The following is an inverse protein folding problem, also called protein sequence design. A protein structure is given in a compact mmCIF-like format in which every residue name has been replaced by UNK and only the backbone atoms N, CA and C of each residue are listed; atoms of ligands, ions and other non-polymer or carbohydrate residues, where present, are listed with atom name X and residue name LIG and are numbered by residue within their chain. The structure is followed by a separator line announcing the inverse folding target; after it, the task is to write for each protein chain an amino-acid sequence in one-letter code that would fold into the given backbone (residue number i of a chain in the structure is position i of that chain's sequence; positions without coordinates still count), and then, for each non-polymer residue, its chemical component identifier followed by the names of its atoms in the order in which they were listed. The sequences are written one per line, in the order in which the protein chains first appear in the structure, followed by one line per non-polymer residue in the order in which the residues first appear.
data_IF_916046431122
#
_entry.id   IF_916046431122
#
_cell.length_a   1.000
_cell.length_b   1.000
_cell.length_c   1.000
_cell.angle_alpha   90.00
_cell.angle_beta   90.00
_cell.angle_gamma   90.00
#
_symmetry.space_group_name_H-M   'P 1'
#
loop_
_entity.id
_entity.type
_entity.pdbx_description
1 polymer ?
#
# COMPACT_ATOMS: atom_id res chain seq x y z
N UNK A 1 -10.90 -8.13 -4.76
CA UNK A 1 -11.32 -9.55 -4.17
C UNK A 1 -10.26 -9.96 -2.97
N UNK A 2 -8.64 -9.55 -2.52
CA UNK A 2 -8.06 -9.79 -1.99
C UNK A 2 -8.10 -9.12 -0.35
N UNK A 3 -8.59 -7.18 -0.20
CA UNK A 3 -8.94 -7.21 0.60
C UNK A 3 -10.06 -7.72 1.29
N UNK A 4 -11.10 -8.07 0.45
CA UNK A 4 -12.65 -8.02 0.85
C UNK A 4 -12.47 -9.61 1.65
N UNK A 5 -11.67 -10.38 0.89
CA UNK A 5 -11.29 -11.94 1.65
C UNK A 5 -10.71 -11.61 2.70
N UNK A 6 -9.82 -10.57 3.12
CA UNK A 6 -8.92 -10.35 4.60
C UNK A 6 -9.83 -9.85 5.43
N UNK A 7 -10.73 -9.08 4.65
CA UNK A 7 -11.95 -8.85 6.14
C UNK A 7 -13.26 -9.51 6.21
N UNK A 8 -13.49 -10.79 5.72
CA UNK A 8 -14.05 -11.77 5.90
C UNK A 8 -15.30 -11.72 5.14
N UNK A 9 -15.33 -10.31 4.22
CA UNK A 9 -16.43 -10.12 3.74
C UNK A 9 -16.75 -11.75 2.74
N UNK A 10 -17.79 -11.53 1.86
CA UNK A 10 -18.93 -12.70 1.03
C UNK A 10 -17.88 -12.47 -0.35
N UNK A 11 -17.24 -13.19 -0.55
CA UNK A 11 -16.59 -12.85 -2.27
C UNK A 11 -17.36 -14.03 -3.24
N UNK A 12 -18.17 -13.62 -3.72
CA UNK A 12 -19.59 -14.46 -4.37
C UNK A 12 -18.69 -15.13 -5.91
N UNK A 13 -17.95 -14.32 -6.75
CA UNK A 13 -17.04 -15.16 -7.53
C UNK A 13 -16.29 -13.91 -7.80
N UNK A 14 -15.19 -14.56 -8.82
CA UNK A 14 -13.83 -13.92 -9.32
C UNK A 14 -13.25 -14.65 -10.87
N UNK A 15 -13.05 -13.30 -11.15
CA UNK A 15 -12.89 -13.18 -12.81
C UNK A 15 -11.70 -14.70 -12.96
N UNK A 16 -11.80 -15.52 -14.08
CA UNK A 16 -10.75 -16.39 -14.49
C UNK A 16 -9.26 -15.61 -14.27
N UNK A 17 -9.10 -14.72 -14.64
CA UNK A 17 -7.83 -14.15 -15.34
C UNK A 17 -7.18 -13.51 -13.44
N UNK A 18 -7.94 -13.62 -12.41
CA UNK A 18 -7.59 -13.19 -11.35
C UNK A 18 -7.72 -14.04 -10.17
N UNK A 19 -8.12 -15.30 -10.18
CA UNK A 19 -7.95 -16.51 -9.92
C UNK A 19 -6.50 -16.93 -9.39
N UNK A 20 -5.92 -16.90 -10.25
CA UNK A 20 -4.59 -17.32 -10.05
C UNK A 20 -3.84 -16.18 -8.45
N UNK A 21 -3.97 -14.91 -9.15
CA UNK A 21 -3.69 -14.25 -8.38
C UNK A 21 -4.11 -13.96 -6.69
N UNK A 22 -5.49 -14.19 -6.83
CA UNK A 22 -6.10 -14.39 -5.53
C UNK A 22 -6.15 -15.44 -4.43
N UNK A 23 -5.67 -17.06 -5.47
CA UNK A 23 -5.26 -17.93 -4.33
C UNK A 23 -3.61 -17.92 -4.24
N UNK A 24 -3.22 -16.91 -4.56
CA UNK A 24 -1.44 -16.49 -4.76
C UNK A 24 -1.68 -15.71 -2.86
N UNK A 25 -2.64 -14.48 -2.96
CA UNK A 25 -2.85 -13.99 -1.65
C UNK A 25 -3.68 -15.06 -0.58
N UNK A 26 -4.94 -15.91 -1.00
CA UNK A 26 -5.08 -16.43 0.07
C UNK A 26 -4.25 -17.48 1.09
N UNK A 27 -3.41 -17.96 0.20
CA UNK A 27 -2.32 -18.98 0.40
C UNK A 27 -1.18 -18.44 1.68
N UNK A 28 -0.84 -17.31 1.08
CA UNK A 28 0.30 -16.10 1.98
C UNK A 28 -0.76 -15.93 3.14
N UNK A 29 -2.00 -15.10 3.49
CA UNK A 29 -2.60 -14.69 4.19
C UNK A 29 -2.98 -15.57 5.44
N UNK A 30 -3.96 -16.59 4.59
CA UNK A 30 -4.12 -17.99 6.03
C UNK A 30 -2.60 -18.32 6.60
N UNK A 31 -1.31 -18.76 6.26
CA UNK A 31 -0.12 -18.88 6.13
C UNK A 31 0.34 -18.07 7.57
N UNK A 32 0.11 -16.63 7.52
CA UNK A 32 1.34 -15.43 7.64
C UNK A 32 0.32 -14.52 8.54
N UNK A 33 -0.60 -14.43 8.10
CA UNK A 33 -1.52 -13.35 9.17
C UNK A 33 -2.28 -14.10 10.56
N UNK A 34 -2.18 -13.41 11.62
CA UNK A 34 -2.85 -13.50 12.73
C UNK A 34 -4.15 -12.53 12.70
N UNK A 35 -3.96 -11.62 12.13
CA UNK A 35 -4.83 -10.52 12.45
C UNK A 35 -5.09 -9.23 11.41
N UNK A 36 -6.35 -8.60 10.88
CA UNK A 36 -6.43 -8.15 10.06
C UNK A 36 -6.35 -6.76 11.41
N UNK A 37 -5.74 -5.60 10.81
CA UNK A 37 -5.84 -4.50 11.63
C UNK A 37 -6.50 -3.32 10.73
N UNK A 38 -5.99 -2.89 9.89
CA UNK A 38 -7.08 -2.11 8.88
C UNK A 38 -7.19 -2.24 7.28
N UNK A 39 -7.95 -1.73 6.70
CA UNK A 39 -8.15 -2.30 5.03
C UNK A 39 -8.74 -1.12 4.48
N UNK A 40 -8.02 -0.76 3.44
CA UNK A 40 -8.96 0.21 2.22
C UNK A 40 -9.63 0.97 2.97
N UNK A 41 -9.25 1.71 3.88
CA UNK A 41 -9.91 3.33 4.53
C UNK A 41 -8.92 4.30 4.12
N UNK A 42 -10.11 5.39 3.57
CA UNK A 42 -9.08 6.40 2.67
C UNK A 42 -8.36 7.62 4.22
N UNK A 43 -7.29 7.56 4.25
CA UNK A 43 -6.20 8.67 5.21
C UNK A 43 -6.00 9.97 4.62
N UNK A 44 -6.10 11.02 5.51
CA UNK A 44 -5.67 12.49 5.22
C UNK A 44 -4.35 12.62 5.93
N UNK A 45 -3.58 13.34 5.25
CA UNK A 45 -2.01 14.24 6.13
C UNK A 45 -3.02 15.55 5.73
N UNK A 46 -3.46 16.10 6.62
CA UNK A 46 -3.62 17.24 6.61
C UNK A 46 -2.49 18.40 7.01
N UNK A 47 -2.02 18.14 7.22
CA UNK A 47 -0.63 19.14 7.17
C UNK A 47 0.29 19.34 5.55
N UNK A 48 0.77 18.44 5.30
CA UNK A 48 1.63 17.78 3.87
C UNK A 48 0.60 18.02 2.87
N UNK A 49 -1.18 17.93 3.17
CA UNK A 49 -2.09 18.27 2.37
C UNK A 49 -2.05 16.80 1.15
N UNK A 50 -1.71 15.61 1.65
CA UNK A 50 -2.38 14.32 0.37
C UNK A 50 -3.00 13.53 1.20
N UNK A 51 -3.49 12.83 0.65
CA UNK A 51 -4.32 11.42 0.65
C UNK A 51 -3.64 10.14 0.39
N UNK A 52 -4.45 9.14 0.97
CA UNK A 52 -4.02 7.68 0.25
C UNK A 52 -4.80 6.85 0.87
N UNK A 53 -4.85 5.52 0.36
CA UNK A 53 -5.78 4.23 1.00
C UNK A 53 -4.92 3.26 1.07
N UNK A 54 -4.35 2.85 2.07
CA UNK A 54 -3.47 1.43 2.75
C UNK A 54 -4.23 0.32 2.05
N UNK A 55 -3.70 -0.30 1.86
CA UNK A 55 -4.42 -1.73 1.04
C UNK A 55 -4.80 -2.42 1.97
N UNK A 56 -3.63 -3.19 3.00
CA UNK A 56 -3.53 -3.69 4.38
C UNK A 56 -2.76 -3.23 5.77
N UNK A 57 -3.38 -3.32 6.69
CA UNK A 57 -2.62 -3.35 8.18
C UNK A 57 -2.74 -4.64 8.69
N UNK A 58 -1.78 -5.14 9.01
CA UNK A 58 -1.68 -6.92 9.42
C UNK A 58 -1.19 -6.85 10.79
N UNK A 59 -1.52 -8.30 11.48
CA UNK A 59 -0.30 -8.45 12.60
C UNK A 59 0.22 -9.90 11.93
N UNK A 60 1.12 -10.10 11.90
CA UNK A 60 1.93 -11.11 11.68
C UNK A 60 2.07 -12.13 12.27
N UNK A 61 1.78 -13.88 11.90
CA UNK A 61 1.97 -15.04 13.03
C UNK A 61 3.30 -14.96 14.08
N UNK A 62 3.37 -14.41 15.22
CA UNK A 62 4.69 -13.93 16.02
C UNK A 62 5.23 -12.87 16.18
N UNK A 63 4.84 -11.87 14.97
CA UNK A 63 5.13 -10.54 15.34
C UNK A 63 4.78 -9.95 16.27
N UNK A 64 5.26 -9.02 17.26
CA UNK A 64 4.21 -8.22 18.30
C UNK A 64 4.40 -6.99 17.70
N UNK A 65 4.27 -6.36 16.17
CA UNK A 65 4.26 -5.20 15.36
C UNK A 65 3.76 -5.45 14.43
N UNK A 66 2.58 -4.37 14.28
CA UNK A 66 2.16 -4.01 12.88
C UNK A 66 3.18 -3.94 11.78
N UNK A 67 2.54 -4.24 10.71
CA UNK A 67 3.02 -4.58 9.52
C UNK A 67 2.28 -3.96 8.11
N UNK A 68 2.76 -3.23 7.53
CA UNK A 68 2.08 -2.44 6.39
C UNK A 68 1.78 -3.33 5.31
N UNK A 69 1.05 -3.56 4.23
CA UNK A 69 1.15 -4.66 3.70
C UNK A 69 0.31 -3.88 2.00
N UNK A 70 1.32 -3.45 1.06
CA UNK A 70 1.04 -3.13 -0.26
C UNK A 70 0.94 -4.48 -1.24
N UNK A 71 -0.42 -4.73 -1.61
CA UNK A 71 -0.63 -5.40 -2.99
C UNK A 71 -0.12 -4.99 -4.27
N UNK A 72 0.76 -6.05 -4.56
CA UNK A 72 1.08 -6.07 -6.42
C UNK A 72 0.90 -7.42 -7.41
N UNK A 73 0.19 -7.14 -8.34
CA UNK A 73 -0.05 -7.92 -9.78
C UNK A 73 0.48 -7.92 -10.61
N UNK A 74 1.74 -6.78 -10.45
CA UNK A 74 2.56 -6.63 -11.34
C UNK A 74 3.52 -7.44 -11.85
N UNK A 75 4.08 -7.53 -13.13
CA UNK A 75 4.69 -8.45 -13.73
C UNK A 75 6.52 -8.27 -12.81
N UNK A 76 6.87 -6.95 -12.51
CA UNK A 76 8.05 -6.50 -11.74
C UNK A 76 7.51 -5.52 -10.86
N UNK A 77 8.34 -5.72 -9.46
CA UNK A 77 8.38 -4.27 -8.62
C UNK A 77 9.16 -3.00 -9.30
N UNK A 78 8.34 -1.99 -9.10
CA UNK A 78 8.96 -0.58 -9.61
C UNK A 78 9.77 0.03 -8.39
N UNK A 79 10.46 1.08 -9.21
CA UNK A 79 10.92 1.74 -8.11
C UNK A 79 10.17 2.48 -7.46
N UNK A 80 9.05 3.09 -7.79
CA UNK A 80 8.07 3.81 -6.98
C UNK A 80 7.24 3.28 -6.03
N UNK A 81 7.25 1.81 -5.90
CA UNK A 81 6.60 1.10 -5.16
C UNK A 81 7.13 1.40 -3.39
N UNK A 82 7.56 1.42 -3.31
CA UNK A 82 8.87 1.47 -1.97
C UNK A 82 8.71 2.94 -1.74
N UNK A 83 8.39 4.27 -2.57
CA UNK A 83 7.83 5.61 -2.64
C UNK A 83 6.65 5.68 -2.31
N UNK A 84 6.03 4.74 -2.31
CA UNK A 84 4.37 4.70 -2.40
C UNK A 84 4.41 4.04 -1.03
N UNK A 85 4.96 3.14 -0.66
CA UNK A 85 4.92 2.37 0.89
C UNK A 85 5.21 3.17 1.96
N UNK A 86 6.49 4.30 1.66
CA UNK A 86 6.80 4.97 2.53
C UNK A 86 5.77 5.87 3.20
N UNK A 87 4.96 6.53 1.61
CA UNK A 87 3.83 7.50 1.74
C UNK A 87 2.60 7.29 2.93
N UNK A 88 2.71 5.81 2.75
CA UNK A 88 1.57 4.76 3.36
C UNK A 88 2.17 5.04 5.01
N UNK A 89 2.89 4.43 5.26
CA UNK A 89 4.05 4.31 6.32
C UNK A 89 3.53 6.12 7.23
N UNK A 90 3.87 6.89 6.33
CA UNK A 90 3.98 8.10 7.07
C UNK A 90 1.86 8.88 7.50
N UNK A 91 0.95 8.27 6.39
CA UNK A 91 -0.12 8.36 6.47
C UNK A 91 -0.71 7.74 7.77
N UNK A 92 -0.59 6.29 7.94
CA UNK A 92 -0.71 5.85 8.86
C UNK A 92 -0.44 6.11 10.22
N UNK A 93 1.26 6.80 10.39
CA UNK A 93 1.52 7.37 11.12
C UNK A 93 1.09 8.65 12.12
N UNK A 94 0.82 9.48 11.13
CA UNK A 94 -0.19 10.53 11.43
C UNK A 94 -1.48 10.53 11.77
N UNK A 95 -1.95 9.03 11.50
CA UNK A 95 -3.40 9.20 11.73
C UNK A 95 -3.39 7.89 13.24
N UNK A 96 -2.55 7.78 13.74
CA UNK A 96 -2.37 7.23 15.16
C UNK A 96 -2.13 5.64 14.91
N UNK A 97 -1.96 5.17 13.67
CA UNK A 97 -1.71 3.40 13.36
C UNK A 97 -0.06 3.41 12.55
N UNK A 98 0.87 2.98 14.02
CA UNK A 98 2.08 2.63 13.87
C UNK A 98 2.36 1.32 12.75
N UNK A 99 3.16 1.30 12.32
CA UNK A 99 4.10 -0.23 11.68
C UNK A 99 5.36 0.34 11.72
N UNK A 100 5.45 -1.18 12.28
CA UNK A 100 7.25 -1.20 12.17
C UNK A 100 8.25 -1.13 10.81
N UNK A 101 7.07 -1.91 10.15
CA UNK A 101 7.88 -2.31 8.80
C UNK A 101 6.44 -2.23 7.67
N UNK A 102 7.05 -1.67 6.46
CA UNK A 102 6.23 -2.02 5.33
C UNK A 102 6.70 -3.64 4.66
N UNK A 103 5.78 -4.20 3.85
CA UNK A 103 5.74 -5.22 2.74
C UNK A 103 5.21 -4.94 1.56
N UNK A 104 6.22 -5.39 0.59
CA UNK A 104 5.38 -5.55 -0.78
C UNK A 104 4.76 -6.82 -0.88
N UNK A 105 3.83 -7.30 -1.36
CA UNK A 105 3.41 -8.24 -1.35
C UNK A 105 3.00 -8.68 -2.81
N UNK A 106 3.32 -9.26 -3.62
CA UNK A 106 3.48 -9.23 -4.98
C UNK A 106 3.01 -10.84 -5.23
N UNK A 107 1.91 -11.06 -5.96
CA UNK A 107 0.79 -11.76 -6.47
C UNK A 107 1.44 -12.93 -7.27
N UNK A 108 1.28 -14.13 -7.37
CA UNK A 108 1.85 -14.80 -8.02
C UNK A 108 0.55 -14.94 -9.49
N UNK A 109 0.86 -14.63 -10.39
CA UNK A 109 0.33 -14.87 -11.95
C UNK A 109 -0.60 -16.38 -11.96
N UNK A 110 0.34 -17.44 -11.10
CA UNK A 110 0.03 -19.14 -11.70
C UNK A 110 -0.72 -19.17 -10.41
N UNK A 111 -1.00 -18.79 -9.05
CA UNK A 111 -1.30 -19.05 -8.29
C UNK A 111 -0.19 -19.50 -6.97
N UNK A 112 0.71 -19.65 -7.28
CA UNK A 112 2.20 -19.87 -6.08
C UNK A 112 1.86 -18.84 -5.08
N UNK A 113 2.84 -19.57 -3.68
CA UNK A 113 3.03 -18.50 -2.98
C UNK A 113 3.68 -17.10 -3.28
N UNK A 114 2.61 -15.85 -2.97
CA UNK A 114 3.09 -14.34 -2.84
C UNK A 114 4.56 -14.30 -2.47
N UNK A 115 5.29 -13.40 -3.34
CA UNK A 115 6.69 -13.00 -2.68
C UNK A 115 6.52 -11.82 -2.21
N UNK A 116 6.98 -11.36 -1.32
CA UNK A 116 7.44 -10.73 -0.31
C UNK A 116 9.02 -9.94 -0.30
N UNK A 117 8.35 -8.62 -0.14
CA UNK A 117 9.55 -7.62 -0.31
C UNK A 117 9.63 -6.60 1.31
N UNK A 118 10.73 -6.90 1.98
CA UNK A 118 10.18 -6.41 3.10
C UNK A 118 11.14 -4.74 3.29
N UNK A 119 10.72 -3.75 3.38
CA UNK A 119 10.77 -2.47 4.17
C UNK A 119 11.10 -2.37 5.25
N UNK A 120 12.64 -2.31 5.89
CA UNK A 120 12.38 -1.62 7.15
C UNK A 120 13.00 -0.10 7.60
N UNK A 121 13.50 0.34 6.64
CA UNK A 121 13.75 1.81 6.97
C UNK A 121 13.17 2.34 5.26
N UNK A 122 12.73 3.03 5.77
CA UNK A 122 11.47 4.02 4.62
C UNK A 122 11.92 5.40 4.39
N UNK A 123 12.91 5.47 4.99
CA UNK A 123 13.32 6.91 5.41
C UNK A 123 13.65 7.32 4.01
N UNK A 124 14.56 6.96 2.85
CA UNK A 124 15.55 7.47 1.64
C UNK A 124 13.74 7.46 0.74
N UNK A 125 12.82 6.67 1.34
CA UNK A 125 11.92 6.68 -0.06
C UNK A 125 10.90 8.01 0.25
N UNK A 126 10.87 8.00 1.86
CA UNK A 126 9.83 8.77 2.12
C UNK A 126 10.45 10.12 1.56
N UNK A 127 11.68 10.81 1.99
CA UNK A 127 12.09 11.89 1.01
C UNK A 127 11.81 11.68 -0.02
N UNK A 128 12.17 11.06 -0.94
CA UNK A 128 11.40 11.07 -2.21
C UNK A 128 10.32 10.90 -2.50
N UNK A 129 9.35 10.89 -1.75
CA UNK A 129 7.82 10.86 -1.88
C UNK A 129 7.85 12.68 -1.53
N UNK A 130 8.77 13.04 -0.58
CA UNK A 130 8.41 14.95 -0.04
C UNK A 130 8.94 15.67 -1.21
N UNK A 131 9.77 14.66 -2.23
CA UNK A 131 10.45 15.81 -3.59
C UNK A 131 9.15 15.58 -4.52
N UNK A 132 8.90 14.39 -4.66
CA UNK A 132 7.39 14.11 -5.91
C UNK A 132 6.14 15.14 -5.19
N UNK A 133 5.52 15.18 -4.57
CA UNK A 133 5.16 15.77 -3.45
C UNK A 133 4.81 17.56 -3.77
N UNK A 134 6.00 17.91 -3.35
CA UNK A 134 6.46 19.32 -3.79
C UNK A 134 6.53 19.73 -5.21
N UNK A 135 6.81 18.85 -6.20
CA UNK A 135 7.18 18.75 -7.38
C UNK A 135 5.73 18.97 -8.31
N UNK A 136 4.53 17.99 -7.65
CA UNK A 136 3.77 18.20 -7.66
C UNK A 136 2.67 19.45 -7.15
N UNK A 137 2.63 19.92 -5.73
CA UNK A 137 2.33 20.90 -5.37
C UNK A 137 2.91 22.16 -6.53
N UNK A 138 3.97 22.58 -6.68
CA UNK A 138 4.40 23.53 -7.51
C UNK A 138 3.77 23.31 -9.00
N UNK A 139 3.87 22.52 -9.56
CA UNK A 139 3.44 22.26 -11.25
C UNK A 139 1.74 21.73 -11.32
N UNK A 140 0.95 21.72 -10.66
CA UNK A 140 -0.12 20.90 -10.66
C UNK A 140 -1.25 21.59 -9.48
N UNK A 141 -0.66 21.97 -8.31
CA UNK A 141 -1.71 22.23 -7.30
C UNK A 141 -1.85 23.60 -7.78
N UNK A 142 -0.91 24.48 -7.63
CA UNK A 142 -0.85 26.14 -7.56
C UNK A 142 -0.82 26.68 -8.98
N UNK A 143 -1.23 26.12 -10.13
CA UNK A 143 -1.25 26.88 -11.52
C UNK A 143 -1.88 28.02 -11.50
N UNK A 144 -1.58 28.96 -10.98
CA UNK A 144 -2.44 30.55 -11.43
C UNK A 144 -2.38 30.11 -13.06
N UNK A 145 -3.71 31.03 -13.47
CA UNK A 145 -4.14 31.12 -14.70
C UNK A 145 -3.29 32.09 -15.61
N UNK A 146 -2.20 31.47 -16.14
CA UNK A 146 -0.99 32.53 -16.90
C UNK A 146 -2.26 33.28 -17.56
N UNK A 147 -2.19 34.78 -17.27
CA UNK A 147 -3.11 35.57 -18.09
C UNK A 147 -2.22 36.08 -19.23
N UNK A 148 -2.88 35.45 -20.58
CA UNK A 148 -1.43 36.29 -21.65
C UNK A 148 -1.70 37.46 -21.42
N UNK A 149 -0.56 38.51 -21.72
CA UNK A 149 -0.04 39.82 -21.76
C UNK A 149 -0.90 39.93 -23.07
N UNK A 150 -2.20 40.83 -23.28
CA UNK A 150 -3.01 41.51 -24.52
C UNK A 150 -1.49 42.37 -25.17
#
# INVERSE_FOLDING_TARGET
YATAYARGDFVPSIDEEYKPYFNSFVKWYDENVEKLIFSETRLYHEGLQYCGKPDLVVNLKGSKDNTLVDIKTSASIYETHPVQLAAYMDLLNVNNLHCQKGIILKLNKEGKIARVYDFEDCNSYYKIFLYALELYNYFLKTKPRMKRAA
#
